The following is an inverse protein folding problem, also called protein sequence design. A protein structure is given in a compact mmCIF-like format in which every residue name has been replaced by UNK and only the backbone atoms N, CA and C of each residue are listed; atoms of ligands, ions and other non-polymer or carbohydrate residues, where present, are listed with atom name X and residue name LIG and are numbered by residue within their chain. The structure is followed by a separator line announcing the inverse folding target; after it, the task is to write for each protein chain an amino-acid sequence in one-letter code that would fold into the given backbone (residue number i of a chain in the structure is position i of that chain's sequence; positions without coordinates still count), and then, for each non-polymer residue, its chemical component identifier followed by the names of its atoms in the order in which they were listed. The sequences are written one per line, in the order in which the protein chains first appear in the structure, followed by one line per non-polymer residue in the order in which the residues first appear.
data_IF_867858789005
#
_entry.id   IF_867858789005
#
_cell.length_a   1.000
_cell.length_b   1.000
_cell.length_c   1.000
_cell.angle_alpha   90.00
_cell.angle_beta   90.00
_cell.angle_gamma   90.00
#
_symmetry.space_group_name_H-M   'P 1'
#
loop_
_entity.id
_entity.type
_entity.pdbx_description
1 polymer ?
#
# COMPACT_ATOMS: atom_id res chain seq x y z
N UNK A 1 5.57 17.99 -4.81
CA UNK A 1 5.59 17.56 -5.91
C UNK A 1 4.70 18.57 -7.42
N UNK A 2 5.00 18.28 -8.51
CA UNK A 2 4.81 18.83 -9.32
C UNK A 2 3.38 18.21 -10.30
N UNK A 3 3.51 17.24 -9.89
CA UNK A 3 2.90 16.34 -10.69
C UNK A 3 1.26 15.02 -10.25
N UNK A 4 0.50 14.69 -10.65
CA UNK A 4 -0.34 13.90 -10.08
C UNK A 4 -0.15 12.52 -10.91
N UNK A 5 0.08 11.77 -9.60
CA UNK A 5 0.46 10.36 -10.23
C UNK A 5 -0.93 9.49 -9.99
N UNK A 6 -1.41 8.79 -11.73
CA UNK A 6 -2.58 7.78 -11.28
C UNK A 6 -1.76 6.31 -12.02
N UNK A 7 -2.07 5.53 -10.59
CA UNK A 7 -1.68 4.31 -10.24
C UNK A 7 -2.81 3.22 -10.38
N UNK A 8 -2.54 2.12 -11.14
CA UNK A 8 -3.44 1.47 -11.53
C UNK A 8 -5.02 1.55 -11.39
N UNK A 9 -5.60 2.43 -12.35
CA UNK A 9 -6.53 2.97 -12.22
C UNK A 9 -7.66 1.82 -12.91
N UNK A 10 -8.70 1.55 -13.07
CA UNK A 10 -9.66 1.14 -14.57
C UNK A 10 -9.59 2.11 -15.23
N UNK A 11 -9.67 1.84 -16.73
CA UNK A 11 -9.65 2.88 -18.03
C UNK A 11 -10.71 3.96 -17.58
N UNK A 12 -11.81 3.48 -17.39
CA UNK A 12 -12.78 4.52 -16.75
C UNK A 12 -12.31 5.48 -15.58
N UNK A 13 -12.24 5.13 -14.51
CA UNK A 13 -11.56 5.90 -13.49
C UNK A 13 -10.85 6.86 -14.01
N UNK A 14 -9.38 6.45 -14.47
CA UNK A 14 -8.43 6.75 -15.16
C UNK A 14 -8.79 8.17 -16.36
N UNK A 15 -9.80 7.51 -16.97
CA UNK A 15 -10.44 8.93 -17.97
C UNK A 15 -11.35 9.91 -17.20
N UNK A 16 -11.68 9.50 -16.17
CA UNK A 16 -12.34 10.41 -15.25
C UNK A 16 -11.51 11.55 -14.50
N UNK A 17 -10.27 10.85 -13.75
CA UNK A 17 -9.43 11.34 -13.02
C UNK A 17 -8.64 12.27 -14.21
N UNK A 18 -8.40 12.31 -15.71
CA UNK A 18 -7.98 12.95 -16.50
C UNK A 18 -8.98 14.29 -16.96
N UNK A 19 -10.47 13.98 -16.75
CA UNK A 19 -11.11 15.33 -16.95
C UNK A 19 -11.13 15.77 -16.03
N UNK A 20 -10.89 15.60 -14.48
CA UNK A 20 -10.94 16.69 -13.26
C UNK A 20 -9.95 17.15 -13.40
N UNK A 21 -8.95 16.60 -13.60
CA UNK A 21 -7.61 17.42 -13.53
C UNK A 21 -7.00 18.13 -15.40
N UNK A 22 -8.11 18.06 -16.08
CA UNK A 22 -7.53 18.51 -17.37
C UNK A 22 -7.41 20.52 -17.25
N UNK A 23 -8.36 21.13 -16.44
CA UNK A 23 -8.32 22.65 -16.52
C UNK A 23 -7.13 23.12 -15.09
N UNK A 24 -6.66 22.13 -14.46
CA UNK A 24 -5.92 22.34 -12.99
C UNK A 24 -4.36 22.48 -13.46
N UNK A 25 -4.08 22.63 -15.35
CA UNK A 25 -2.68 22.76 -15.55
C UNK A 25 -1.50 22.18 -14.96
N UNK A 26 -1.66 21.13 -13.99
CA UNK A 26 -1.05 19.58 -13.33
C UNK A 26 -0.40 18.78 -14.64
N UNK A 27 0.76 18.34 -14.52
CA UNK A 27 0.84 17.47 -15.13
C UNK A 27 0.60 15.86 -14.96
N UNK A 28 -0.08 15.68 -15.92
CA UNK A 28 -0.32 13.70 -14.83
C UNK A 28 0.44 12.82 -15.30
N UNK A 29 1.02 12.08 -14.70
CA UNK A 29 1.74 10.93 -15.02
C UNK A 29 0.77 9.84 -14.85
N UNK A 30 0.90 8.81 -15.69
CA UNK A 30 0.39 7.39 -15.07
C UNK A 30 1.13 6.25 -15.15
N UNK A 31 1.29 5.59 -14.02
CA UNK A 31 2.15 3.87 -13.67
C UNK A 31 1.51 2.90 -13.34
N UNK A 32 2.19 1.96 -13.15
CA UNK A 32 1.69 0.55 -12.72
C UNK A 32 2.69 -0.33 -12.38
N UNK A 33 1.90 -1.07 -10.45
CA UNK A 33 2.69 -1.89 -9.89
C UNK A 33 2.72 -3.26 -10.63
N UNK A 34 2.44 -3.57 -11.77
CA UNK A 34 2.48 -4.54 -12.47
C UNK A 34 3.34 -4.89 -13.16
N UNK A 35 4.57 -5.60 -11.93
CA UNK A 35 5.77 -6.30 -12.84
C UNK A 35 5.53 -7.81 -13.13
N UNK A 36 5.82 -8.01 -14.66
CA UNK A 36 5.79 -9.32 -14.61
C UNK A 36 7.25 -10.14 -14.88
N UNK A 37 8.16 -9.63 -13.85
CA UNK A 37 8.94 -10.88 -13.68
C UNK A 37 8.71 -12.30 -13.54
N UNK A 38 7.55 -13.57 -13.96
CA UNK A 38 7.32 -14.64 -14.23
C UNK A 38 8.36 -15.40 -14.69
N UNK A 39 8.86 -15.08 -16.02
CA UNK A 39 9.66 -15.58 -16.76
C UNK A 39 10.93 -14.81 -16.85
N UNK A 40 11.50 -14.13 -16.00
CA UNK A 40 12.42 -13.44 -16.29
C UNK A 40 13.85 -13.80 -14.92
N UNK A 41 15.13 -14.38 -14.61
CA UNK A 41 15.28 -14.19 -13.94
C UNK A 41 16.44 -12.66 -13.21
N UNK A 42 15.55 -12.04 -12.19
CA UNK A 42 15.26 -10.40 -12.08
C UNK A 42 16.53 -10.64 -10.38
N UNK A 43 17.42 -9.97 -10.19
CA UNK A 43 18.16 -10.31 -9.12
C UNK A 43 17.26 -9.43 -8.21
N UNK A 44 18.13 -9.72 -6.60
CA UNK A 44 17.37 -8.57 -5.66
C UNK A 44 17.49 -7.29 -6.06
N UNK A 45 18.62 -7.01 -6.37
CA UNK A 45 19.50 -5.61 -6.71
C UNK A 45 18.74 -5.07 -7.50
N UNK A 46 18.28 -5.64 -8.71
CA UNK A 46 17.74 -5.30 -9.63
C UNK A 46 16.12 -4.87 -9.07
N UNK A 47 15.52 -5.66 -7.91
CA UNK A 47 13.96 -5.68 -8.04
C UNK A 47 13.89 -4.41 -6.60
N UNK A 48 14.89 -4.41 -5.90
CA UNK A 48 15.19 -3.36 -5.64
C UNK A 48 15.47 -2.27 -5.29
N UNK A 49 16.02 -1.92 -6.58
CA UNK A 49 16.11 -0.48 -7.88
C UNK A 49 14.49 -0.15 -8.10
N UNK A 50 13.93 -1.15 -9.01
CA UNK A 50 12.44 -1.07 -9.22
C UNK A 50 11.73 -0.25 -8.08
N UNK A 51 11.86 -0.98 -6.89
CA UNK A 51 10.89 -0.20 -5.41
C UNK A 51 11.39 0.85 -5.52
N UNK A 52 12.70 1.23 -5.56
CA UNK A 52 13.12 2.65 -5.26
C UNK A 52 12.62 3.74 -5.95
N UNK A 53 12.99 3.20 -7.76
CA UNK A 53 12.43 4.09 -8.71
C UNK A 53 10.66 4.34 -8.72
N UNK A 54 9.68 3.54 -8.31
CA UNK A 54 8.12 3.68 -7.91
C UNK A 54 8.53 4.55 -6.75
N UNK A 55 8.95 4.10 -5.64
CA UNK A 55 8.67 4.94 -4.07
C UNK A 55 8.96 6.37 -4.94
N UNK A 56 10.31 6.36 -5.75
CA UNK A 56 10.79 8.07 -5.73
C UNK A 56 9.67 8.90 -6.54
N UNK A 57 9.20 8.09 -7.70
CA UNK A 57 7.85 8.62 -8.32
C UNK A 57 6.47 9.15 -7.45
N UNK A 58 6.29 8.28 -6.39
CA UNK A 58 5.29 8.79 -5.45
C UNK A 58 5.73 10.06 -4.86
N UNK A 59 7.08 9.92 -4.24
CA UNK A 59 7.98 10.79 -3.03
C UNK A 59 7.78 12.32 -4.04
N UNK A 60 7.93 12.62 -5.07
CA UNK A 60 8.12 13.37 -6.08
C UNK A 60 6.32 14.00 -6.39
N UNK A 61 5.66 13.06 -6.23
CA UNK A 61 4.09 13.71 -7.17
C UNK A 61 3.47 14.62 -5.72
N UNK A 62 2.56 15.58 -6.39
CA UNK A 62 1.79 16.87 -5.68
C UNK A 62 0.82 15.55 -5.17
N UNK A 63 0.35 14.79 -5.65
CA UNK A 63 -0.61 13.45 -5.25
C UNK A 63 -0.67 12.16 -6.02
N UNK A 64 -1.36 11.56 -5.11
CA UNK A 64 -1.28 10.02 -5.54
C UNK A 64 -2.86 9.67 -5.69
N UNK A 65 -3.22 9.18 -6.80
CA UNK A 65 -4.60 8.38 -7.46
C UNK A 65 -4.37 7.07 -7.89
N UNK A 66 -5.60 6.02 -6.70
CA UNK A 66 -5.80 4.79 -7.14
C UNK A 66 -6.40 3.87 -6.27
N UNK A 67 -6.72 2.83 -6.95
CA UNK A 67 -7.62 1.64 -6.21
C UNK A 67 -6.64 1.35 -5.79
N UNK A 68 -5.35 0.86 -5.01
CA UNK A 68 -4.37 0.15 -4.66
C UNK A 68 -4.29 0.58 -3.65
N UNK A 69 -4.50 -0.75 -2.22
CA UNK A 69 -4.14 -0.57 -0.89
C UNK A 69 -2.59 -0.54 -0.70
N UNK A 70 -2.05 -1.09 -1.88
CA UNK A 70 -0.53 -1.35 -1.73
C UNK A 70 0.00 -0.15 -2.51
N UNK A 71 -0.86 0.56 -3.14
CA UNK A 71 -0.11 2.05 -3.42
C UNK A 71 -0.44 3.07 -2.52
N UNK A 72 -1.27 3.01 -1.71
CA UNK A 72 -2.02 4.04 -0.76
C UNK A 72 -0.97 3.71 0.57
N UNK A 73 -0.62 2.71 1.16
CA UNK A 73 0.44 2.48 2.47
C UNK A 73 1.83 3.24 1.84
N UNK A 74 1.77 3.04 0.83
CA UNK A 74 3.50 3.60 0.43
C UNK A 74 2.91 5.34 0.43
N UNK A 75 2.20 5.80 0.16
CA UNK A 75 2.43 6.87 -0.10
C UNK A 75 2.07 8.07 1.41
N UNK A 76 1.23 6.97 2.19
CA UNK A 76 1.10 7.43 3.70
C UNK A 76 2.52 7.24 4.65
N UNK A 77 3.29 6.41 4.47
CA UNK A 77 4.61 5.86 4.60
C UNK A 77 5.61 7.29 4.21
N UNK A 78 4.92 7.88 3.40
CA UNK A 78 6.34 9.34 2.71
C UNK A 78 5.72 10.40 2.70
N UNK A 79 4.05 10.43 3.32
CA UNK A 79 3.66 11.67 3.53
C UNK A 79 2.82 12.54 2.58
N UNK A 80 2.75 11.40 1.10
CA UNK A 80 2.18 11.82 0.00
C UNK A 80 0.86 11.94 0.10
N UNK A 81 -0.02 12.91 -0.24
CA UNK A 81 -1.44 13.14 -0.19
C UNK A 81 -1.74 11.86 -1.08
N UNK A 82 -2.81 11.16 -1.02
CA UNK A 82 -3.17 10.31 -1.68
C UNK A 82 -4.81 10.14 -1.28
N UNK A 83 -5.14 9.76 -2.69
CA UNK A 83 -6.70 9.89 -3.07
C UNK A 83 -6.85 8.28 -3.32
N UNK A 84 -7.58 7.58 -2.72
CA UNK A 84 -7.87 6.16 -2.63
C UNK A 84 -9.24 5.91 -3.31
N UNK A 85 -9.34 5.46 -4.14
CA UNK A 85 -10.95 4.82 -4.85
C UNK A 85 -11.18 3.72 -4.50
N UNK A 86 -12.25 3.63 -3.29
CA UNK A 86 -12.66 1.97 -3.30
C UNK A 86 -13.74 2.15 -2.58
N UNK A 87 -15.19 1.47 -2.67
CA UNK A 87 -16.34 1.05 -2.61
C UNK A 87 -16.00 -0.09 -1.70
N UNK A 88 -16.37 0.23 -0.05
CA UNK A 88 -16.30 -0.21 1.12
C UNK A 88 -17.43 -1.03 1.11
N UNK A 89 -18.64 -1.06 0.34
CA UNK A 89 -20.25 -1.52 0.84
C UNK A 89 -19.58 -3.47 -0.66
N UNK A 90 -18.28 -3.34 -1.00
CA UNK A 90 -17.87 -4.98 -1.19
C UNK A 90 -17.07 -5.36 -0.05
N UNK A 91 -17.70 -6.56 0.07
CA UNK A 91 -17.35 -7.43 1.43
C UNK A 91 -15.65 -7.31 0.88
N UNK A 92 -15.58 -8.25 0.30
CA UNK A 92 -13.66 -7.82 -0.03
C UNK A 92 -13.08 -6.41 0.18
N UNK A 93 -13.69 -5.75 -0.30
CA UNK A 93 -12.46 -4.33 -0.50
C UNK A 93 -13.00 -4.19 1.16
N UNK A 94 -14.23 -4.43 2.08
CA UNK A 94 -14.14 -3.81 3.35
C UNK A 94 -13.18 -4.44 4.49
N UNK A 95 -12.99 -5.76 4.29
CA UNK A 95 -12.42 -6.75 4.78
C UNK A 95 -10.94 -6.09 4.91
N UNK A 96 -10.49 -6.19 3.82
CA UNK A 96 -8.88 -5.02 2.88
C UNK A 96 -8.65 -4.18 3.41
N UNK A 97 -9.33 -2.91 3.44
CA UNK A 97 -9.69 -1.88 4.08
C UNK A 97 -9.92 -1.32 5.38
N UNK A 98 -10.73 -2.47 5.88
CA UNK A 98 -11.30 -1.73 7.21
C UNK A 98 -10.33 -1.42 8.23
N UNK A 99 -8.72 -2.19 8.31
CA UNK A 99 -7.99 -1.80 9.35
C UNK A 99 -7.02 -0.32 9.26
N UNK A 100 -7.58 0.39 7.99
CA UNK A 100 -6.96 1.93 7.59
C UNK A 100 -8.02 2.62 7.01
N UNK A 101 -8.93 2.70 7.19
CA UNK A 101 -10.04 3.82 7.10
C UNK A 101 -9.68 4.63 7.28
N UNK A 102 -9.70 4.75 9.22
CA UNK A 102 -9.13 6.05 9.79
C UNK A 102 -7.84 6.91 8.97
N UNK A 103 -6.92 5.83 8.49
CA UNK A 103 -5.81 6.70 7.97
C UNK A 103 -5.52 7.27 6.53
N UNK A 104 -6.61 6.98 6.34
CA UNK A 104 -6.71 7.19 4.12
C UNK A 104 -8.14 8.14 3.91
N UNK A 105 -7.70 9.31 2.86
CA UNK A 105 -8.90 9.99 2.31
C UNK A 105 -9.07 8.82 1.22
N UNK A 106 -10.56 8.12 0.91
CA UNK A 106 -10.95 7.65 0.02
C UNK A 106 -12.46 8.05 -0.08
N UNK A 107 -12.58 7.45 -1.45
CA UNK A 107 -13.98 8.32 -1.91
C UNK A 107 -14.37 6.49 -3.18
N UNK A 108 -15.89 6.47 -2.75
CA UNK A 108 -16.60 5.50 -3.49
C UNK A 108 -16.01 5.42 -5.15
N UNK A 109 -16.06 4.32 -5.93
CA UNK A 109 -16.23 4.46 -7.19
C UNK A 109 -17.77 5.11 -7.73
N UNK A 110 -18.35 5.48 -7.60
CA UNK A 110 -19.83 5.81 -8.02
C UNK A 110 -19.39 7.22 -8.02
N UNK A 111 -19.09 7.92 -6.63
CA UNK A 111 -19.43 8.88 -6.21
C UNK A 111 -18.40 10.08 -6.60
N UNK A 112 -16.78 9.42 -7.11
CA UNK A 112 -16.39 9.33 -7.86
C UNK A 112 -16.25 9.95 -9.29
N UNK A 113 -17.20 8.86 -10.15
CA UNK A 113 -17.48 9.22 -10.97
C UNK A 113 -18.43 9.73 -11.81
N UNK A 114 -19.51 9.87 -10.78
CA UNK A 114 -20.21 10.96 -10.65
C UNK A 114 -20.25 12.33 -9.81
N UNK A 115 -18.94 12.54 -9.52
CA UNK A 115 -18.44 14.11 -9.64
C UNK A 115 -19.21 14.33 -8.03
N UNK A 116 -19.51 13.14 -7.35
CA UNK A 116 -19.93 13.75 -5.91
C UNK A 116 -19.04 13.99 -5.01
N UNK A 117 -18.18 14.81 -5.24
CA UNK A 117 -17.29 15.67 -4.24
C UNK A 117 -16.85 17.23 -4.51
N UNK A 118 -16.05 17.69 -3.54
CA UNK A 118 -15.63 18.78 -4.32
C UNK A 118 -14.21 18.48 -4.13
N UNK A 119 -13.41 18.88 -4.55
CA UNK A 119 -11.74 18.37 -4.57
C UNK A 119 -11.02 19.59 -4.78
N UNK A 120 -10.11 20.23 -4.10
CA UNK A 120 -9.38 21.03 -4.75
C UNK A 120 -7.85 20.47 -5.24
N UNK A 121 -7.24 19.64 -6.65
CA UNK A 121 -6.12 19.22 -7.06
C UNK A 121 -4.77 20.11 -6.94
N UNK A 122 -5.12 21.12 -7.16
CA UNK A 122 -4.13 22.05 -6.87
C UNK A 122 -3.27 22.04 -4.98
N UNK A 123 -3.98 22.26 -4.44
CA UNK A 123 -3.93 21.87 -2.69
C UNK A 123 -4.24 20.86 -2.59
N UNK A 124 -4.11 19.67 -2.44
CA UNK A 124 -4.34 18.43 -2.59
C UNK A 124 -4.74 18.15 -0.73
N UNK A 125 -5.70 17.44 -0.08
CA UNK A 125 -6.08 17.17 0.97
C UNK A 125 -4.83 16.39 1.89
N UNK A 126 -3.91 16.69 2.87
CA UNK A 126 -3.09 16.05 3.63
C UNK A 126 -3.63 14.50 3.56
N UNK A 127 -3.52 13.68 4.06
CA UNK A 127 -3.47 12.54 4.64
C UNK A 127 -3.41 12.25 5.94
N UNK A 128 -4.94 11.75 6.79
CA UNK A 128 -4.86 12.04 8.40
C UNK A 128 -3.43 11.63 9.05
N UNK A 129 -3.73 11.97 10.26
CA UNK A 129 -2.24 11.73 10.40
C UNK A 129 -2.79 10.58 11.99
N UNK A 130 -3.62 10.08 12.23
CA UNK A 130 -3.99 9.01 13.08
C UNK A 130 -3.09 7.68 12.53
N UNK A 131 -2.47 7.47 11.74
CA UNK A 131 -1.69 6.66 11.40
C UNK A 131 -0.10 6.53 12.35
N UNK A 132 0.15 8.29 12.82
CA UNK A 132 1.50 8.25 12.82
C UNK A 132 2.35 7.31 14.07
N UNK A 133 1.21 7.30 14.93
CA UNK A 133 1.41 6.29 16.30
C UNK A 133 1.39 5.06 15.91
N UNK A 134 0.95 4.51 15.27
CA UNK A 134 1.22 2.87 15.09
C UNK A 134 2.29 3.00 14.19
N UNK A 135 3.10 3.67 12.88
CA UNK A 135 4.25 3.89 12.39
C UNK A 135 5.31 3.63 13.84
N UNK A 136 5.36 5.03 14.72
CA UNK A 136 5.89 5.26 15.43
C UNK A 136 6.32 4.01 16.39
N UNK A 137 5.46 3.31 16.15
CA UNK A 137 5.36 1.89 17.47
C UNK A 137 6.07 1.37 16.54
N UNK A 138 5.86 0.69 15.33
CA UNK A 138 6.59 0.16 14.67
C UNK A 138 7.81 0.21 14.50
N UNK A 139 8.68 1.18 13.99
CA UNK A 139 9.72 2.21 13.88
C UNK A 139 10.28 1.81 15.32
N UNK A 140 10.14 1.88 16.45
CA UNK A 140 10.39 1.37 17.51
C UNK A 140 10.73 0.00 17.52
N UNK A 141 9.77 -1.06 17.36
CA UNK A 141 10.21 -2.46 17.74
C UNK A 141 10.99 -2.80 16.70
N UNK A 142 11.09 -1.94 15.19
CA UNK A 142 12.18 -2.61 14.57
C UNK A 142 13.95 -2.25 15.17
N UNK A 143 13.93 -0.99 15.71
CA UNK A 143 14.82 -0.56 16.21
C UNK A 143 15.68 -0.97 17.47
N UNK A 144 14.10 -1.78 18.54
CA UNK A 144 14.65 -2.67 19.44
C UNK A 144 15.00 -4.27 19.00
N UNK A 145 14.33 -4.75 17.60
CA UNK A 145 14.59 -6.14 17.56
C UNK A 145 15.86 -6.06 17.26
N UNK A 146 16.56 -5.03 16.16
CA UNK A 146 17.93 -4.99 15.00
C UNK A 146 18.71 -4.04 16.69
N UNK A 147 18.74 -3.61 17.49
CA UNK A 147 19.40 -3.91 18.78
C UNK A 147 19.93 -5.05 19.78
N UNK A 148 18.45 -5.89 19.77
CA UNK A 148 18.42 -6.85 20.49
C UNK A 148 18.88 -8.32 19.29
N UNK A 149 19.02 -8.12 17.62
CA UNK A 149 19.92 -8.93 17.20
C UNK A 149 21.11 -8.30 16.27
N UNK A 150 21.65 -7.38 16.71
CA UNK A 150 22.85 -6.72 16.14
C UNK A 150 24.31 -7.27 17.01
N UNK A 151 24.25 -8.30 16.66
CA UNK A 151 24.90 -9.06 17.42
C UNK A 151 25.68 -10.79 16.23
N UNK A 152 27.05 -11.15 16.42
CA UNK A 152 27.45 -12.53 16.10
C UNK A 152 26.25 -13.48 16.23
N UNK A 153 25.46 -13.75 15.35
CA UNK A 153 24.46 -15.00 15.52
C UNK A 153 25.26 -16.36 15.62
N UNK A 154 25.15 -17.01 16.05
CA UNK A 154 25.89 -18.40 16.11
C UNK A 154 25.11 -19.32 15.35
N UNK A 155 25.44 -20.22 14.52
CA UNK A 155 25.05 -21.30 14.01
C UNK A 155 23.83 -21.75 14.87
N UNK A 156 24.52 -21.88 16.13
CA UNK A 156 23.89 -22.47 17.17
C UNK A 156 22.47 -21.65 17.55
N UNK A 157 22.66 -20.23 17.58
CA UNK A 157 21.45 -19.18 17.82
C UNK A 157 20.21 -19.39 16.88
N UNK A 158 20.76 -19.59 15.84
CA UNK A 158 19.99 -20.07 14.35
C UNK A 158 19.37 -21.00 14.63
N UNK A 159 19.64 -21.88 15.00
CA UNK A 159 18.84 -23.60 15.29
C UNK A 159 18.31 -23.88 15.84
N UNK A 160 18.47 -22.74 17.03
CA UNK A 160 17.06 -22.16 17.89
C UNK A 160 16.06 -21.92 17.93
N UNK A 161 16.09 -20.96 16.65
CA UNK A 161 14.74 -20.35 15.78
C UNK A 161 14.38 -21.56 14.91
N UNK A 162 14.78 -22.14 14.49
CA UNK A 162 14.54 -23.57 13.35
C UNK A 162 13.31 -23.95 14.21
N UNK A 163 11.68 -23.84 13.25
CA UNK A 163 10.81 -24.97 14.28
C UNK A 163 11.41 -26.05 13.65
N UNK A 164 10.86 -27.53 14.50
CA UNK A 164 10.87 -28.56 14.04
C UNK A 164 9.85 -28.71 12.67
N UNK A 165 10.15 -29.94 12.21
CA UNK A 165 9.16 -30.54 11.29
C UNK A 165 7.53 -30.42 11.53
N UNK A 166 7.37 -31.06 12.82
CA UNK A 166 5.90 -31.03 13.34
C UNK A 166 5.83 -29.54 13.87
N UNK A 167 6.38 -28.86 14.46
CA UNK A 167 5.73 -27.34 15.13
C UNK A 167 5.85 -26.73 13.82
N UNK A 168 6.33 -26.90 12.42
CA UNK A 168 6.06 -26.23 11.35
C UNK A 168 5.00 -26.52 11.00
N UNK A 169 4.55 -28.38 10.44
CA UNK A 169 3.40 -28.55 10.16
C UNK A 169 2.13 -27.86 11.51
N UNK A 170 1.58 -28.09 12.56
CA UNK A 170 1.05 -27.56 13.43
C UNK A 170 0.59 -26.10 13.24
N UNK A 171 1.88 -25.16 12.98
CA UNK A 171 1.79 -23.87 12.47
C UNK A 171 1.04 -23.36 11.38
N UNK A 172 1.14 -24.45 10.39
CA UNK A 172 1.05 -23.93 8.95
C UNK A 172 -0.77 -24.79 9.24
N UNK A 173 -1.10 -25.85 10.07
CA UNK A 173 -2.34 -26.24 10.21
C UNK A 173 -3.14 -25.52 10.41
N UNK A 174 -2.69 -24.57 12.11
CA UNK A 174 -3.30 -23.67 12.70
C UNK A 174 -3.72 -22.54 11.35
N UNK A 175 -2.83 -22.24 10.92
CA UNK A 175 -3.00 -20.79 9.60
C UNK A 175 -4.19 -21.07 8.48
N UNK A 176 -3.95 -22.33 8.00
CA UNK A 176 -5.06 -23.38 7.25
C UNK A 176 -6.49 -23.16 7.70
N UNK A 177 -6.26 -23.71 8.75
CA UNK A 177 -7.99 -23.31 9.75
C UNK A 177 -7.96 -22.11 10.19
N UNK A 178 -7.13 -20.77 10.44
CA UNK A 178 -7.74 -19.51 10.86
C UNK A 178 -8.03 -19.09 9.24
N UNK A 179 -7.53 -19.16 8.31
CA UNK A 179 -7.95 -18.77 6.89
C UNK A 179 -9.45 -18.95 6.68
N UNK A 180 -9.47 -20.76 6.81
CA UNK A 180 -10.91 -21.04 6.44
C UNK A 180 -11.95 -21.22 6.84
N UNK A 181 -11.41 -20.66 8.36
CA UNK A 181 -12.94 -20.15 9.57
C UNK A 181 -12.88 -18.66 9.02
N UNK A 182 -12.00 -17.91 8.35
CA UNK A 182 -12.08 -16.21 8.14
C UNK A 182 -13.32 -16.41 6.72
N UNK A 183 -12.86 -17.69 6.04
CA UNK A 183 -13.57 -17.47 4.87
C UNK A 183 -14.65 -18.08 4.94
N UNK A 184 -15.10 -18.97 5.94
CA UNK A 184 -16.29 -19.34 5.78
C UNK A 184 -17.53 -19.21 6.57
N UNK A 185 -17.12 -17.66 7.04
CA UNK A 185 -17.81 -16.58 8.11
C UNK A 185 -18.13 -15.37 7.93
N UNK A 186 -16.97 -15.05 6.52
CA UNK A 186 -17.40 -14.01 6.01
C UNK A 186 -18.14 -13.58 4.89
#
# INVERSE_FOLDING_TARGET
GTYVCLVDLKPELEAKAREWLKDTGLEIRTMTHKCNYRNVEVSMEERMKTVEEVLTVYQNAKMVITSRLHVTLPCLALEVPVMSIVDLNIPKNHTRWAPYTDWVNYISEKDFINHHFTYDFQNPVPNPDTYRATRESLIQKVKDFVAETDGDFTVEQLKKTTYTEQEAYEWQHELMHWTLDTWLYA
#
